data_IF_764232060334
#
_entry.id   IF_764232060334
#
_cell.length_a   1.000
_cell.length_b   1.000
_cell.length_c   1.000
_cell.angle_alpha   90.00
_cell.angle_beta   90.00
_cell.angle_gamma   90.00
#
_symmetry.space_group_name_H-M   'P 1'
#
loop_
_entity.id
_entity.type
_entity.pdbx_description
1 polymer ?
#
# COMPACT_ATOMS: atom_id res chain seq x y z
N UNK A 1 7.70 12.69 2.93
CA UNK A 1 7.26 11.58 2.82
C UNK A 1 6.12 11.40 1.25
N UNK A 2 5.10 12.58 1.59
CA UNK A 2 4.13 12.73 0.58
C UNK A 2 4.80 13.27 -1.02
N UNK A 3 5.57 14.27 -1.11
CA UNK A 3 6.18 15.29 -1.60
C UNK A 3 7.55 14.41 -2.27
N UNK A 4 7.86 13.52 -1.83
CA UNK A 4 9.40 12.49 -2.51
C UNK A 4 8.05 11.54 -3.13
N UNK A 5 6.90 10.77 -2.65
CA UNK A 5 6.15 9.88 -3.92
C UNK A 5 5.67 10.88 -5.45
N UNK A 6 5.60 12.29 -4.88
CA UNK A 6 5.31 12.86 -5.84
C UNK A 6 6.33 13.22 -7.19
N UNK A 7 7.43 13.21 -6.24
CA UNK A 7 8.96 13.19 -7.34
C UNK A 7 8.96 12.19 -7.81
N UNK A 8 8.68 11.23 -6.78
CA UNK A 8 9.07 10.06 -7.92
C UNK A 8 8.12 9.51 -9.26
N UNK A 9 6.82 9.84 -8.97
CA UNK A 9 5.89 9.46 -10.01
C UNK A 9 5.93 10.67 -10.79
N UNK A 10 7.09 12.13 -10.78
CA UNK A 10 7.06 12.97 -12.15
C UNK A 10 8.16 12.34 -12.71
N UNK A 11 8.69 11.29 -12.67
CA UNK A 11 9.89 10.43 -13.15
C UNK A 11 9.25 10.06 -14.38
N UNK A 12 9.50 10.20 -15.76
CA UNK A 12 9.15 9.62 -16.87
C UNK A 12 9.46 8.35 -17.29
N UNK A 13 8.70 7.22 -17.61
CA UNK A 13 9.86 5.89 -17.72
C UNK A 13 10.37 5.02 -16.46
N UNK A 14 9.97 5.41 -15.49
CA UNK A 14 10.25 5.18 -14.34
C UNK A 14 10.80 3.61 -13.96
N UNK A 15 12.23 3.49 -13.83
CA UNK A 15 12.43 2.23 -13.29
C UNK A 15 11.63 1.87 -12.59
N UNK A 16 11.95 0.14 -12.45
CA UNK A 16 12.13 -0.76 -11.35
C UNK A 16 12.45 0.16 -10.08
N UNK A 17 13.41 0.46 -10.13
CA UNK A 17 14.00 1.03 -8.50
C UNK A 17 13.68 2.36 -8.01
N UNK A 18 12.60 3.22 -9.58
CA UNK A 18 11.83 4.41 -8.59
C UNK A 18 10.39 3.48 -8.37
N UNK A 19 10.21 3.26 -8.63
CA UNK A 19 9.29 1.94 -8.16
C UNK A 19 8.93 1.58 -7.07
N UNK A 20 10.48 0.65 -6.64
CA UNK A 20 10.55 0.30 -5.10
C UNK A 20 10.93 1.34 -4.31
N UNK A 21 11.56 2.49 -4.63
CA UNK A 21 11.60 3.95 -3.55
C UNK A 21 10.51 4.35 -3.30
N UNK A 22 9.44 4.54 -4.24
CA UNK A 22 8.04 4.88 -3.89
C UNK A 22 7.50 3.71 -2.81
N UNK A 23 7.47 2.59 -3.50
CA UNK A 23 7.02 1.36 -2.41
C UNK A 23 7.40 1.41 -1.11
N UNK A 24 8.70 2.00 -0.99
CA UNK A 24 8.88 2.26 0.09
C UNK A 24 9.16 3.41 1.26
N UNK A 25 8.75 4.44 0.74
CA UNK A 25 8.19 5.28 1.17
C UNK A 25 6.81 5.34 1.47
N UNK A 26 6.02 4.90 0.99
CA UNK A 26 4.84 4.02 0.96
C UNK A 26 4.29 3.40 2.72
N UNK A 27 5.29 2.43 2.28
CA UNK A 27 5.46 1.34 3.53
C UNK A 27 5.63 2.22 4.75
N UNK A 28 7.21 3.27 4.74
CA UNK A 28 7.33 3.67 5.59
C UNK A 28 6.35 4.83 6.20
N UNK A 29 5.55 5.61 5.60
CA UNK A 29 4.55 6.32 5.99
C UNK A 29 3.47 5.53 6.95
N UNK A 30 3.05 4.59 6.79
CA UNK A 30 2.57 3.37 7.60
C UNK A 30 2.99 3.30 9.09
N UNK A 31 4.30 2.80 8.92
CA UNK A 31 5.47 3.12 9.97
C UNK A 31 5.25 4.59 10.91
N UNK A 32 5.49 5.84 10.20
CA UNK A 32 5.29 7.29 11.31
C UNK A 32 4.03 7.14 11.45
N UNK A 33 3.15 6.53 10.83
CA UNK A 33 1.57 7.03 11.25
C UNK A 33 1.06 6.15 12.59
N UNK A 34 2.09 5.69 12.88
CA UNK A 34 1.23 4.27 14.03
C UNK A 34 2.69 4.84 14.82
N UNK A 35 3.85 5.32 14.77
CA UNK A 35 4.99 5.58 16.00
C UNK A 35 4.34 7.13 16.07
N UNK A 36 3.72 8.12 15.76
CA UNK A 36 3.32 9.06 16.47
C UNK A 36 1.73 8.76 17.26
N UNK A 37 1.02 7.80 16.88
CA UNK A 37 0.21 7.49 18.22
C UNK A 37 0.55 6.98 19.36
N UNK A 38 2.40 7.13 19.15
CA UNK A 38 2.23 7.12 20.53
C UNK A 38 2.23 5.34 21.42
N UNK A 39 1.61 4.54 20.66
CA UNK A 39 1.47 3.35 20.89
C UNK A 39 2.17 2.27 20.37
N UNK A 40 3.51 1.58 21.23
CA UNK A 40 4.45 0.87 21.16
C UNK A 40 3.65 -0.09 20.48
N UNK A 41 2.92 -0.83 20.77
CA UNK A 41 2.11 -2.13 20.85
C UNK A 41 1.68 -2.24 19.27
N UNK A 42 1.09 -1.44 19.40
CA UNK A 42 0.30 -1.03 18.01
C UNK A 42 1.50 -1.00 16.89
N UNK A 43 2.63 -0.31 17.14
CA UNK A 43 3.37 0.36 15.97
C UNK A 43 4.68 -0.95 15.97
N UNK A 44 4.90 -2.05 16.92
CA UNK A 44 5.17 -3.39 16.88
C UNK A 44 4.63 -4.49 15.96
N UNK A 45 3.45 -4.16 16.11
CA UNK A 45 2.40 -5.45 15.60
C UNK A 45 2.20 -5.03 14.07
N UNK A 46 2.00 -3.49 13.74
CA UNK A 46 2.10 -3.39 12.28
C UNK A 46 2.96 -3.27 11.42
N UNK A 47 4.42 -3.13 12.25
CA UNK A 47 5.87 -3.28 11.52
C UNK A 47 5.84 -4.68 11.05
N UNK A 48 5.27 -5.55 11.87
CA UNK A 48 5.73 -7.19 12.07
C UNK A 48 4.50 -8.18 11.08
N UNK A 49 3.59 -6.69 10.54
CA UNK A 49 2.29 -7.38 9.50
C UNK A 49 2.87 -7.06 7.91
N UNK A 50 3.73 -5.38 7.70
CA UNK A 50 4.39 -4.97 7.02
C UNK A 50 5.40 -5.73 6.19
N UNK A 51 6.19 -6.28 7.55
CA UNK A 51 7.50 -7.42 6.77
C UNK A 51 6.74 -8.38 6.18
N UNK A 52 6.19 -9.38 6.74
CA UNK A 52 5.07 -10.05 6.06
C UNK A 52 4.43 -10.28 4.93
N UNK A 53 4.03 -8.76 4.65
CA UNK A 53 2.97 -8.33 3.57
C UNK A 53 3.66 -7.60 2.60
N UNK A 54 4.50 -7.61 2.88
CA UNK A 54 5.57 -6.37 1.77
C UNK A 54 5.18 -7.31 -0.02
N UNK A 55 5.80 -8.53 0.26
CA UNK A 55 5.59 -9.34 -1.03
C UNK A 55 4.17 -9.13 -1.48
N UNK A 56 2.87 -8.71 -1.37
CA UNK A 56 1.69 -8.72 -1.89
C UNK A 56 1.42 -7.23 -2.42
N UNK A 57 2.20 -6.39 -1.46
CA UNK A 57 2.30 -5.18 -2.10
C UNK A 57 2.61 -4.47 -2.89
N UNK A 58 4.23 -5.00 -3.17
CA UNK A 58 4.70 -4.84 -4.43
C UNK A 58 4.23 -5.36 -5.82
N UNK A 59 3.82 -6.87 -5.19
CA UNK A 59 3.29 -7.46 -6.44
C UNK A 59 2.07 -6.97 -7.18
N UNK A 60 0.85 -6.16 -6.35
CA UNK A 60 -0.11 -5.70 -6.63
C UNK A 60 0.14 -4.71 -7.14
N UNK A 61 0.84 -3.55 -6.80
CA UNK A 61 0.92 -2.58 -7.52
C UNK A 61 2.04 -2.24 -8.72
N UNK A 62 3.07 -3.01 -8.70
CA UNK A 62 3.64 -3.72 -10.36
C UNK A 62 2.32 -4.23 -11.19
N UNK A 63 1.72 -5.17 -10.59
CA UNK A 63 0.46 -5.48 -11.72
C UNK A 63 -0.64 -4.85 -12.12
N UNK A 64 -1.38 -4.05 -10.98
CA UNK A 64 -2.33 -3.33 -11.00
C UNK A 64 -2.65 -1.46 -11.48
N UNK A 65 -0.91 -1.41 -11.58
CA UNK A 65 -0.41 0.08 -11.77
C UNK A 65 -0.97 0.98 -10.46
N UNK A 66 -1.48 0.49 -9.75
CA UNK A 66 -2.59 1.57 -8.73
C UNK A 66 -2.01 2.62 -8.07
N UNK A 67 -0.17 2.79 -8.57
CA UNK A 67 0.26 4.06 -7.61
C UNK A 67 -0.55 4.99 -7.06
N UNK A 68 -0.99 5.64 -8.27
CA UNK A 68 -1.66 6.79 -8.05
C UNK A 68 -2.82 6.88 -7.42
N UNK A 69 -3.52 5.73 -7.37
CA UNK A 69 -4.89 5.74 -6.28
C UNK A 69 -3.67 5.63 -4.48
N UNK A 70 -2.69 5.04 -4.47
CA UNK A 70 -2.56 4.76 -3.03
C UNK A 70 -1.61 6.23 -3.00
N UNK A 71 -0.94 6.74 -3.53
CA UNK A 71 -0.41 8.33 -3.10
C UNK A 71 -1.78 9.52 -2.96
N UNK A 72 -2.91 8.97 -3.63
CA UNK A 72 -4.10 10.30 -2.93
C UNK A 72 -4.63 9.48 -1.84
N UNK A 73 -4.72 8.55 -1.89
CA UNK A 73 -4.98 7.85 -0.29
C UNK A 73 -4.38 7.88 0.85
N UNK A 74 -2.89 7.89 0.70
CA UNK A 74 -2.06 8.28 1.82
C UNK A 74 -2.25 10.01 1.51
N UNK A 75 -2.11 10.66 0.90
CA UNK A 75 -2.42 12.11 1.03
C UNK A 75 -3.87 12.41 1.90
N UNK A 76 -4.82 12.06 1.55
CA UNK A 76 -6.20 12.23 2.23
C UNK A 76 -5.76 12.01 3.82
N UNK A 77 -5.59 10.38 3.98
CA UNK A 77 -5.34 10.25 5.64
C UNK A 77 -4.16 11.09 6.37
N UNK A 78 -3.15 11.36 5.40
CA UNK A 78 -2.18 12.71 5.87
C UNK A 78 -3.22 13.71 6.45
N UNK A 79 -3.64 14.06 5.49
CA UNK A 79 -4.72 15.77 5.93
C UNK A 79 -5.33 15.69 6.49
N UNK A 80 -6.49 14.36 7.46
CA UNK A 80 -7.20 14.32 8.27
C UNK A 80 -6.45 14.32 9.27
N UNK A 81 -5.29 13.35 9.62
CA UNK A 81 -4.36 13.50 10.65
C UNK A 81 -3.79 14.98 11.05
N UNK A 82 -3.56 15.85 10.38
CA UNK A 82 -3.53 17.21 10.56
C UNK A 82 -4.33 18.14 10.61
N UNK A 83 -5.45 17.80 10.42
CA UNK A 83 -6.26 18.24 10.50
C UNK A 83 -7.33 18.00 11.84
N UNK A 84 -6.85 17.24 12.41
CA UNK A 84 -6.91 16.79 13.80
C UNK A 84 -8.02 15.57 13.92
N UNK A 85 -9.10 15.29 12.82
CA UNK A 85 -9.95 14.41 12.60
C UNK A 85 -9.45 13.24 12.31
N UNK A 86 -9.10 12.55 13.89
CA UNK A 86 -9.36 10.83 13.62
C UNK A 86 -10.23 10.11 13.50
N UNK A 87 -11.57 10.68 13.25
CA UNK A 87 -12.83 10.02 12.64
C UNK A 87 -12.35 9.76 11.55
N UNK A 88 -12.04 10.73 10.78
CA UNK A 88 -11.93 10.80 9.12
C UNK A 88 -10.86 9.84 8.41
N UNK A 89 -9.85 10.12 9.68
CA UNK A 89 -8.72 9.92 9.22
C UNK A 89 -8.22 7.76 9.31
N UNK A 90 -9.24 7.54 10.37
CA UNK A 90 -9.48 6.20 10.71
C UNK A 90 -10.04 5.92 9.90
N UNK A 91 -11.15 6.67 9.24
CA UNK A 91 -12.26 5.51 7.78
C UNK A 91 -11.31 5.69 7.04
N UNK A 92 -10.27 6.43 6.42
CA UNK A 92 -9.64 6.49 5.14
C UNK A 92 -8.89 5.45 5.22
N UNK A 93 -7.62 5.24 6.05
CA UNK A 93 -7.13 4.25 6.31
C UNK A 93 -7.57 2.89 6.35
N UNK A 94 -8.66 2.96 7.09
CA UNK A 94 -9.34 1.62 7.00
C UNK A 94 -9.48 1.21 5.89
N UNK A 95 -10.15 2.12 4.69
CA UNK A 95 -10.68 1.85 3.15
C UNK A 95 -9.21 1.08 2.48
N UNK A 96 -8.88 2.37 2.74
CA UNK A 96 -6.81 1.91 1.88
C UNK A 96 -6.30 0.86 2.02
N UNK A 97 -6.42 -0.12 3.29
CA UNK A 97 -5.63 -1.16 3.62
C UNK A 97 -7.10 -2.45 2.94
N UNK A 98 -8.29 -2.34 2.94
CA UNK A 98 -9.03 -3.16 2.60
C UNK A 98 -9.06 -2.96 1.01
N UNK A 99 -8.84 -1.91 0.40
CA UNK A 99 -8.80 -1.73 -1.16
C UNK A 99 -7.40 -2.24 -1.27
N UNK A 100 -6.38 -2.50 -0.79
CA UNK A 100 -4.87 -3.35 -1.19
C UNK A 100 -5.46 -4.55 -0.80
N UNK A 101 -5.94 -5.53 0.03
CA UNK A 101 -6.66 -6.22 0.30
C UNK A 101 -7.44 -7.39 -0.78
N UNK A 102 -7.94 -6.40 -1.37
CA UNK A 102 -9.12 -6.90 -2.35
C UNK A 102 -8.48 -7.46 -3.48
N UNK A 103 -7.79 -6.14 -3.62
CA UNK A 103 -6.69 -6.16 -4.83
C UNK A 103 -5.69 -7.33 -4.81
N UNK A 104 -5.08 -7.89 -3.65
CA UNK A 104 -4.02 -9.17 -3.35
C UNK A 104 -5.17 -10.01 -3.58
N UNK A 105 -6.05 -10.23 -3.01
CA UNK A 105 -7.15 -10.99 -3.89
C UNK A 105 -7.66 -11.53 -4.88
N UNK A 106 -7.47 -10.29 -5.76
CA UNK A 106 -7.99 -10.37 -6.88
C UNK A 106 -6.84 -11.04 -7.89
N UNK A 107 -5.39 -10.61 -7.59
CA UNK A 107 -4.62 -11.35 -7.76
C UNK A 107 -4.52 -13.05 -7.78
N UNK A 108 -5.06 -13.17 -6.66
CA UNK A 108 -4.43 -14.71 -6.08
C UNK A 108 -5.55 -15.42 -6.41
N UNK A 109 -7.11 -15.34 -6.87
CA UNK A 109 -7.48 -15.71 -7.30
C UNK A 109 -7.42 -16.13 -8.94
N UNK A 110 -7.40 -14.62 -9.56
CA UNK A 110 -6.69 -15.04 -11.18
C UNK A 110 -5.30 -16.36 -11.09
N UNK A 111 -4.33 -16.13 -10.47
CA UNK A 111 -3.77 -16.99 -10.16
C UNK A 111 -3.84 -18.47 -10.31
N UNK A 112 -4.91 -19.19 -9.40
CA UNK A 112 -5.51 -20.23 -9.17
C UNK A 112 -6.79 -20.73 -10.20
N UNK A 113 -7.62 -19.53 -10.71
CA UNK A 113 -8.19 -19.81 -11.98
C UNK A 113 -6.97 -20.46 -12.90
N UNK A 114 -6.45 -20.13 -13.29
CA UNK A 114 -5.01 -19.79 -14.33
C UNK A 114 -4.54 -21.32 -14.50
N UNK A 115 -4.22 -21.86 -12.93
CA UNK A 115 -3.91 -23.32 -12.60
C UNK A 115 -4.72 -24.66 -12.82
N UNK A 116 -6.12 -24.09 -12.32
CA UNK A 116 -7.33 -24.96 -12.90
C UNK A 116 -7.52 -24.93 -14.50
N UNK A 117 -7.54 -24.06 -14.95
CA UNK A 117 -7.44 -24.42 -16.57
C UNK A 117 -6.56 -25.31 -16.93
N UNK A 118 -5.19 -24.62 -16.58
CA UNK A 118 -3.93 -26.03 -17.07
C UNK A 118 -4.54 -27.50 -16.54
N UNK A 119 -4.24 -27.85 -15.48
CA UNK A 119 -4.99 -28.71 -14.88
C UNK A 119 -6.09 -29.75 -15.69
N UNK A 120 -6.69 -29.10 -16.34
CA UNK A 120 -8.33 -29.48 -17.25
C UNK A 120 -8.19 -30.06 -18.65
N UNK A 121 -6.73 -28.73 -19.10
CA UNK A 121 -6.20 -29.02 -20.40
C UNK A 121 -5.12 -30.29 -20.64
N UNK A 122 -5.26 -30.94 -19.74
CA UNK A 122 -3.95 -31.69 -19.28
C UNK A 122 -4.63 -33.63 -19.11
#
# INVERSE_FOLDING_TARGET
MLAECERLAAIPDRTTREKFQELEVGIDLHRVIVEISGNVMLHGMLCGILDKCQHYAWTELLWLDEWKIARDEHAEIVEAICAGDASQAGTLARSHVRGSRDNVLRLLQAKSDYQSFLAKAS
#
